data_IF_336652479091
#
_entry.id   IF_336652479091
#
_cell.length_a   1.000
_cell.length_b   1.000
_cell.length_c   1.000
_cell.angle_alpha   90.00
_cell.angle_beta   90.00
_cell.angle_gamma   90.00
#
_symmetry.space_group_name_H-M   'P 1'
#
loop_
_entity.id
_entity.type
_entity.pdbx_description
1 polymer ?
#
# COMPACT_ATOMS: atom_id res chain seq x y z
N UNK A 1 22.01 -6.63 -21.62
CA UNK A 1 21.44 -7.69 -21.03
C UNK A 1 20.60 -7.69 -19.79
N UNK A 2 19.26 -8.24 -20.26
CA UNK A 2 18.16 -7.98 -19.58
C UNK A 2 18.15 -8.26 -18.57
N UNK A 3 18.34 -8.19 -17.65
CA UNK A 3 18.28 -9.04 -16.10
C UNK A 3 16.92 -8.66 -15.69
N UNK A 4 15.61 -9.18 -15.55
CA UNK A 4 14.49 -8.84 -14.84
C UNK A 4 13.56 -7.89 -15.15
N UNK A 5 14.12 -7.90 -16.41
CA UNK A 5 13.30 -6.41 -17.51
C UNK A 5 13.95 -5.75 -17.47
N UNK A 6 15.04 -5.12 -16.41
CA UNK A 6 15.97 -3.99 -17.13
C UNK A 6 16.86 -4.16 -17.44
N UNK A 7 16.83 -3.28 -18.91
CA UNK A 7 17.87 -2.80 -20.10
C UNK A 7 18.43 -1.82 -20.30
N UNK A 8 19.83 -2.19 -19.20
CA UNK A 8 20.84 -1.43 -19.35
C UNK A 8 21.71 -1.42 -20.44
N UNK A 9 21.36 -1.84 -22.12
CA UNK A 9 22.32 -2.13 -23.03
C UNK A 9 22.08 -0.38 -23.75
N UNK A 10 20.92 -0.26 -23.75
CA UNK A 10 20.60 0.78 -23.98
C UNK A 10 20.66 2.26 -23.55
N UNK A 11 20.54 2.10 -22.16
CA UNK A 11 21.36 3.29 -21.28
C UNK A 11 23.13 3.42 -21.29
N UNK A 12 23.58 2.66 -21.18
CA UNK A 12 25.08 2.48 -21.62
C UNK A 12 25.76 2.57 -22.93
N UNK A 13 24.82 2.14 -24.11
CA UNK A 13 25.30 2.28 -25.12
C UNK A 13 24.88 3.70 -25.65
N UNK A 14 24.15 4.39 -25.46
CA UNK A 14 23.95 6.14 -25.35
C UNK A 14 25.02 6.73 -24.63
N UNK A 15 25.38 6.34 -23.09
CA UNK A 15 26.77 7.08 -22.73
C UNK A 15 27.90 6.67 -23.35
N UNK A 16 28.44 5.57 -23.85
CA UNK A 16 29.37 4.91 -24.55
C UNK A 16 29.41 5.93 -25.87
N UNK A 17 28.79 6.01 -26.06
CA UNK A 17 29.19 7.86 -27.55
C UNK A 17 28.81 8.70 -27.14
N UNK A 18 28.77 9.23 -25.78
CA UNK A 18 28.39 10.41 -25.08
C UNK A 18 27.61 10.66 -25.41
N UNK A 19 26.51 10.05 -25.37
CA UNK A 19 24.98 10.98 -26.15
C UNK A 19 24.30 10.60 -24.42
N UNK A 20 23.28 11.80 -24.33
CA UNK A 20 22.25 11.26 -23.56
C UNK A 20 21.37 9.97 -23.82
N UNK A 21 21.24 9.59 -22.89
CA UNK A 21 20.25 8.02 -23.09
C UNK A 21 18.66 8.55 -23.82
N UNK A 22 18.02 8.05 -24.50
CA UNK A 22 17.07 8.63 -25.28
C UNK A 22 15.55 8.40 -23.56
N UNK A 23 14.63 9.46 -23.74
CA UNK A 23 13.22 9.09 -23.04
C UNK A 23 12.68 7.82 -23.13
N UNK A 24 12.64 7.66 -24.68
CA UNK A 24 12.02 6.22 -24.62
C UNK A 24 12.92 4.85 -23.87
N UNK A 25 14.23 5.43 -23.44
CA UNK A 25 15.12 4.51 -22.84
C UNK A 25 15.16 4.54 -21.32
N UNK A 26 15.39 5.86 -21.23
CA UNK A 26 15.56 6.18 -20.01
C UNK A 26 14.59 5.94 -18.71
N UNK A 27 12.98 6.83 -19.20
CA UNK A 27 11.83 6.58 -18.31
C UNK A 27 11.28 4.82 -17.94
N UNK A 28 11.46 3.56 -18.78
CA UNK A 28 11.62 2.48 -18.60
C UNK A 28 11.96 1.96 -17.20
N UNK A 29 13.63 2.61 -17.79
CA UNK A 29 14.65 1.97 -16.64
C UNK A 29 14.49 2.84 -15.61
N UNK A 30 14.29 3.97 -15.01
CA UNK A 30 13.88 4.90 -14.40
C UNK A 30 12.44 3.68 -13.69
N UNK A 31 11.84 3.70 -14.37
CA UNK A 31 10.18 2.80 -13.67
C UNK A 31 10.70 1.37 -13.26
N UNK A 32 10.98 0.85 -13.75
CA UNK A 32 11.61 -0.43 -13.22
C UNK A 32 12.35 -0.83 -11.96
N UNK A 33 13.79 0.62 -11.80
CA UNK A 33 14.28 0.79 -10.32
C UNK A 33 13.42 1.27 -9.67
N UNK A 34 12.69 2.22 -9.71
CA UNK A 34 11.89 2.41 -8.75
C UNK A 34 10.89 1.48 -8.29
N UNK A 35 10.47 0.37 -9.19
CA UNK A 35 9.34 -0.95 -8.89
C UNK A 35 10.24 -1.61 -7.80
N UNK A 36 11.35 -1.96 -8.44
CA UNK A 36 12.20 -2.76 -7.46
C UNK A 36 12.52 -2.28 -6.30
N UNK A 37 12.61 -0.87 -6.12
CA UNK A 37 12.43 0.28 -4.96
C UNK A 37 11.58 -0.44 -4.30
N UNK A 38 10.41 -0.11 -4.35
CA UNK A 38 9.07 -0.34 -3.79
C UNK A 38 8.93 -1.74 -3.44
N UNK A 39 9.29 -2.65 -4.23
CA UNK A 39 9.33 -4.20 -3.75
C UNK A 39 10.30 -4.46 -2.30
N UNK A 40 11.34 -3.56 -2.77
CA UNK A 40 12.80 -3.96 -1.77
C UNK A 40 11.74 -3.49 -0.28
N UNK A 41 11.33 -2.41 -0.35
CA UNK A 41 10.83 -1.27 0.65
C UNK A 41 10.25 -2.11 0.78
N UNK A 42 8.73 -2.60 0.52
CA UNK A 42 7.81 -3.41 1.08
C UNK A 42 8.54 -4.91 1.73
N UNK A 43 9.57 -5.47 2.10
CA UNK A 43 9.70 -6.24 2.30
C UNK A 43 10.30 -6.08 3.98
N UNK A 44 10.04 -4.98 4.55
CA UNK A 44 10.15 -4.43 5.95
C UNK A 44 9.14 -3.55 6.62
N UNK A 45 7.94 -3.51 5.27
CA UNK A 45 6.29 -2.82 6.08
C UNK A 45 5.80 -3.42 7.07
N UNK A 46 5.78 -4.73 7.16
CA UNK A 46 4.74 -4.77 8.48
C UNK A 46 5.83 -5.83 9.44
N UNK A 47 6.84 -5.75 9.17
CA UNK A 47 8.30 -6.05 10.06
C UNK A 47 8.27 -5.57 11.88
N UNK A 48 7.90 -4.35 11.88
CA UNK A 48 7.92 -3.86 12.48
C UNK A 48 6.64 -3.92 13.83
N UNK A 49 5.59 -4.31 13.08
CA UNK A 49 4.09 -4.46 13.82
C UNK A 49 4.24 -6.21 14.79
N UNK A 50 4.62 -6.77 14.08
CA UNK A 50 5.31 -8.31 14.44
C UNK A 50 6.38 -8.48 15.45
N UNK A 51 7.36 -7.48 15.15
CA UNK A 51 8.40 -7.41 16.50
C UNK A 51 7.30 -6.68 17.73
N UNK A 52 6.74 -6.16 17.44
CA UNK A 52 5.87 -5.26 18.43
C UNK A 52 4.93 -5.97 19.12
N UNK A 53 4.40 -7.31 18.28
CA UNK A 53 3.55 -8.65 19.28
C UNK A 53 4.03 -9.23 19.60
N UNK A 54 5.35 -9.36 19.16
CA UNK A 54 6.34 -10.63 19.48
C UNK A 54 7.20 -10.45 20.98
N UNK A 55 6.97 -9.26 20.92
CA UNK A 55 7.82 -8.56 22.14
C UNK A 55 7.02 -8.23 23.38
N UNK A 56 5.92 -7.45 23.08
CA UNK A 56 4.65 -7.81 24.01
C UNK A 56 3.85 -8.98 24.38
N UNK A 57 4.22 -10.19 23.72
CA UNK A 57 3.27 -11.23 23.88
C UNK A 57 1.98 -10.69 23.56
N UNK A 58 1.16 -9.79 23.10
CA UNK A 58 0.37 -9.06 22.69
C UNK A 58 -0.45 -8.47 21.82
N UNK A 59 -2.01 -8.52 21.55
CA UNK A 59 -2.53 -8.03 20.10
C UNK A 59 -3.36 -6.92 21.01
N UNK A 60 -3.04 -6.52 22.03
CA UNK A 60 -4.50 -5.80 22.37
C UNK A 60 -4.33 -4.07 22.07
N UNK A 61 -5.51 -3.79 21.54
CA UNK A 61 -5.78 -2.67 20.52
C UNK A 61 -5.59 -2.86 19.11
N UNK A 62 -5.62 -4.13 18.85
CA UNK A 62 -5.17 -3.88 17.41
C UNK A 62 -6.96 -4.82 16.74
N UNK A 63 -7.45 -4.33 15.82
CA UNK A 63 -8.58 -5.34 14.70
C UNK A 63 -8.15 -6.30 13.98
N UNK A 64 -8.23 -7.69 14.53
CA UNK A 64 -7.77 -9.07 14.13
C UNK A 64 -8.63 -9.07 12.32
N UNK A 65 -9.60 -8.31 12.87
CA UNK A 65 -10.29 -8.35 11.37
C UNK A 65 -9.77 -7.25 10.29
N UNK A 66 -9.33 -6.41 10.98
CA UNK A 66 -8.20 -4.99 9.70
C UNK A 66 -7.46 -6.01 9.16
N UNK A 67 -6.67 -6.90 9.97
CA UNK A 67 -5.45 -7.96 9.07
C UNK A 67 -5.24 -8.96 8.23
N UNK A 68 -7.23 -9.44 8.62
CA UNK A 68 -7.65 -10.68 7.98
C UNK A 68 -8.19 -10.36 7.22
N UNK A 69 -8.56 -8.80 6.21
CA UNK A 69 -8.99 -7.86 5.25
C UNK A 69 -8.02 -7.83 4.32
N UNK A 70 -6.87 -7.58 5.51
CA UNK A 70 -5.55 -6.82 4.30
C UNK A 70 -4.94 -8.00 3.81
N UNK A 71 -5.22 -9.63 4.19
CA UNK A 71 -4.70 -10.45 3.75
C UNK A 71 -5.53 -11.04 2.26
N UNK A 72 -6.42 -10.56 2.88
CA UNK A 72 -7.49 -11.06 1.60
C UNK A 72 -7.60 -9.74 0.77
N UNK A 73 -7.34 -8.66 0.51
CA UNK A 73 -6.83 -7.96 -0.03
C UNK A 73 -5.43 -7.61 -1.14
N UNK A 74 -4.58 -8.08 -0.39
CA UNK A 74 -3.30 -8.87 -0.66
C UNK A 74 -3.58 -9.92 -1.94
N UNK A 75 -4.45 -10.73 -1.18
CA UNK A 75 -4.78 -11.79 -2.36
C UNK A 75 -4.89 -11.91 -3.66
N UNK A 76 -6.44 -10.84 -3.66
CA UNK A 76 -6.98 -10.42 -4.86
C UNK A 76 -6.37 -9.32 -5.88
N UNK A 77 -5.67 -9.13 -5.15
CA UNK A 77 -4.34 -7.61 -6.29
C UNK A 77 -3.71 -8.26 -6.47
N UNK A 78 -3.00 -9.57 -5.87
CA UNK A 78 -1.89 -10.07 -6.33
C UNK A 78 -2.05 -11.31 -7.11
N UNK A 79 -3.52 -11.82 -7.20
CA UNK A 79 -3.78 -12.56 -8.49
C UNK A 79 -4.42 -11.59 -9.62
N UNK A 80 -4.88 -10.77 -9.31
CA UNK A 80 -5.20 -10.06 -10.11
C UNK A 80 -4.04 -9.38 -11.06
N UNK A 81 -3.24 -9.11 -10.75
CA UNK A 81 -1.93 -8.34 -11.36
C UNK A 81 -1.07 -10.12 -12.24
N UNK A 82 -1.55 -11.01 -11.84
CA UNK A 82 -0.47 -11.96 -12.26
C UNK A 82 -1.16 -12.42 -13.50
N UNK A 83 -2.94 -12.81 -13.07
CA UNK A 83 -3.67 -12.30 -14.48
C UNK A 83 -3.49 -11.84 -15.64
N UNK A 84 -2.88 -10.92 -15.11
CA UNK A 84 -2.78 -9.61 -16.13
C UNK A 84 -1.09 -9.60 -16.86
N UNK A 85 -0.45 -10.38 -16.85
CA UNK A 85 0.74 -10.75 -17.18
C UNK A 85 1.36 -9.92 -17.37
N UNK A 86 1.53 -8.53 -15.91
CA UNK A 86 2.26 -7.33 -15.73
C UNK A 86 3.72 -8.39 -15.02
N UNK A 87 4.79 -7.18 -15.47
CA UNK A 87 6.51 -7.64 -15.19
C UNK A 87 5.95 -7.32 -13.58
N UNK A 88 7.56 -8.22 -12.51
CA UNK A 88 7.48 -8.44 -11.46
C UNK A 88 7.51 -7.11 -10.88
N UNK A 89 8.53 -5.88 -11.43
CA UNK A 89 8.22 -4.91 -10.98
C UNK A 89 7.07 -3.81 -10.72
N UNK A 90 6.12 -4.50 -11.45
CA UNK A 90 4.98 -3.61 -10.53
C UNK A 90 4.54 -4.12 -10.02
N UNK A 91 3.74 -5.32 -9.20
CA UNK A 91 3.31 -5.90 -8.51
C UNK A 91 4.42 -6.85 -7.64
N UNK A 92 5.59 -6.87 -7.40
CA UNK A 92 6.41 -8.16 -6.73
C UNK A 92 6.08 -7.68 -5.00
N UNK A 93 5.99 -5.99 -4.90
CA UNK A 93 5.21 -5.63 -3.53
C UNK A 93 4.07 -5.90 -3.20
N UNK A 94 3.43 -6.80 -3.34
CA UNK A 94 2.04 -7.29 -2.87
C UNK A 94 2.32 -8.84 -2.87
N UNK A 95 3.07 -9.45 -3.09
CA UNK A 95 3.88 -10.93 -3.04
C UNK A 95 4.25 -10.93 -1.36
N UNK A 96 5.60 -9.85 -1.00
CA UNK A 96 6.16 -9.84 -0.38
C UNK A 96 4.76 -9.46 1.27
N UNK A 97 3.83 -8.21 0.53
CA UNK A 97 2.91 -7.82 1.65
C UNK A 97 2.17 -8.97 1.91
N UNK A 98 1.99 -9.80 0.80
CA UNK A 98 0.93 -10.92 1.21
C UNK A 98 1.51 -11.62 2.19
N UNK A 99 2.80 -12.27 1.92
CA UNK A 99 3.28 -13.35 2.84
C UNK A 99 3.78 -12.26 4.30
N UNK A 100 4.32 -11.34 4.73
CA UNK A 100 4.22 -10.63 6.08
C UNK A 100 2.86 -10.45 6.19
N UNK A 101 1.65 -10.56 5.70
CA UNK A 101 0.31 -10.57 6.65
C UNK A 101 0.27 -11.45 6.96
N UNK A 102 0.22 -12.42 6.27
CA UNK A 102 -0.16 -14.28 6.64
C UNK A 102 0.90 -14.52 7.87
N UNK A 103 2.07 -14.09 7.76
CA UNK A 103 2.42 -14.70 8.89
C UNK A 103 2.04 -13.54 10.22
N UNK A 104 1.83 -12.11 9.99
CA UNK A 104 1.18 -11.15 10.84
C UNK A 104 -0.57 -11.97 11.20
N UNK A 105 -0.91 -12.55 10.70
CA UNK A 105 -2.17 -12.72 11.19
C UNK A 105 -2.18 -14.27 12.26
N UNK A 106 -0.87 -15.04 11.49
CA UNK A 106 -0.55 -16.64 12.27
C UNK A 106 -0.37 -16.09 13.51
N UNK A 107 1.14 -14.77 13.91
CA UNK A 107 1.41 -14.46 14.95
C UNK A 107 0.03 -13.75 15.97
N UNK A 108 -0.97 -13.01 15.50
CA UNK A 108 -2.05 -12.69 16.34
C UNK A 108 -2.58 -13.81 16.84
N UNK A 109 -3.26 -14.83 15.60
CA UNK A 109 -3.99 -16.11 16.28
C UNK A 109 -3.25 -16.72 17.48
N UNK A 110 -1.73 -16.54 17.45
CA UNK A 110 -0.86 -17.78 18.37
C UNK A 110 -1.16 -16.58 19.73
N UNK A 111 -1.01 -15.29 19.73
CA UNK A 111 -1.05 -14.95 21.10
C UNK A 111 -2.63 -14.34 21.13
N UNK A 112 -3.34 -14.78 20.29
CA UNK A 112 -5.25 -14.44 21.08
C UNK A 112 -5.92 -15.76 21.15
N UNK A 113 -5.11 -16.70 21.65
CA UNK A 113 -5.85 -17.82 22.64
C UNK A 113 -6.38 -17.95 23.31
N UNK A 114 -7.62 -18.58 23.76
CA UNK A 114 -8.49 -19.51 22.56
C UNK A 114 -8.73 -19.20 21.82
N UNK A 115 -8.64 -19.69 20.30
CA UNK A 115 -9.41 -19.38 19.40
C UNK A 115 -10.65 -19.69 19.11
N UNK A 116 -11.53 -18.91 18.53
CA UNK A 116 -12.96 -19.44 18.11
C UNK A 116 -13.30 -20.29 16.72
N UNK A 117 -14.29 -20.91 16.94
CA UNK A 117 -14.10 -22.22 15.95
C UNK A 117 -14.33 -21.26 14.72
N UNK A 118 -14.81 -20.24 15.07
CA UNK A 118 -15.51 -19.10 13.59
C UNK A 118 -14.03 -18.25 12.90
N UNK A 119 -13.31 -18.42 13.78
CA UNK A 119 -11.47 -17.91 13.66
C UNK A 119 -11.00 -19.02 12.51
N UNK A 120 -10.97 -20.36 13.16
CA UNK A 120 -10.86 -21.32 12.55
C UNK A 120 -11.36 -21.68 11.05
N UNK A 121 -12.87 -21.46 10.66
CA UNK A 121 -13.49 -21.64 9.71
C UNK A 121 -13.17 -20.56 8.61
N UNK A 122 -13.09 -19.32 9.25
CA UNK A 122 -12.40 -18.65 8.38
C UNK A 122 -11.45 -18.92 7.46
N UNK A 123 -9.70 -19.21 8.63
CA UNK A 123 -8.50 -19.50 7.72
C UNK A 123 -8.50 -20.71 6.96
N UNK A 124 -9.72 -21.78 7.27
CA UNK A 124 -10.20 -22.98 5.97
C UNK A 124 -10.55 -22.25 5.25
N UNK A 125 -12.02 -21.70 4.99
CA UNK A 125 -12.24 -20.78 3.79
C UNK A 125 -11.13 -20.36 3.02
N UNK A 126 -10.52 -19.36 3.56
CA UNK A 126 -9.21 -18.79 3.27
C UNK A 126 -8.81 -20.05 2.31
N UNK A 127 -7.89 -20.50 2.79
CA UNK A 127 -6.88 -21.16 2.09
C UNK A 127 -7.79 -22.45 0.93
N UNK A 128 -8.92 -22.65 0.89
CA UNK A 128 -9.82 -23.23 -0.22
C UNK A 128 -10.28 -22.30 -1.17
N UNK A 129 -10.46 -21.04 -0.69
CA UNK A 129 -10.64 -20.39 -2.33
C UNK A 129 -9.58 -19.61 -2.48
N UNK A 130 -8.21 -18.99 -1.96
CA UNK A 130 -7.08 -18.57 -2.48
C UNK A 130 -6.81 -19.40 -3.32
N UNK A 131 -6.77 -20.60 -3.66
CA UNK A 131 -5.74 -20.94 -5.13
C UNK A 131 -6.57 -21.05 -6.12
N UNK A 132 -8.13 -20.78 -5.79
CA UNK A 132 -9.04 -20.67 -7.23
C UNK A 132 -9.04 -19.10 -7.41
N UNK A 133 -8.77 -18.33 -7.06
CA UNK A 133 -8.89 -16.75 -7.31
C UNK A 133 -7.25 -16.96 -8.06
N UNK A 134 -5.91 -17.48 -7.43
CA UNK A 134 -4.57 -17.29 -8.38
C UNK A 134 -5.01 -18.13 -9.58
N UNK A 135 -6.06 -19.23 -9.69
CA UNK A 135 -6.10 -19.86 -10.66
C UNK A 135 -6.33 -18.96 -11.62
N UNK A 136 -7.26 -18.26 -12.00
CA UNK A 136 -7.64 -17.25 -12.46
C UNK A 136 -9.30 -17.65 -13.36
N UNK A 137 -9.33 -18.69 -12.59
CA UNK A 137 -10.72 -19.26 -12.61
C UNK A 137 -12.18 -18.04 -12.44
N UNK A 138 -11.93 -16.55 -12.40
CA UNK A 138 -13.17 -16.19 -11.93
C UNK A 138 -13.43 -15.58 -13.22
N UNK A 139 -14.74 -14.83 -13.56
CA UNK A 139 -15.12 -14.46 -14.84
C UNK A 139 -14.51 -12.75 -14.69
N UNK A 140 -14.21 -12.79 -15.59
CA UNK A 140 -13.04 -11.49 -15.88
C UNK A 140 -13.51 -10.16 -15.21
N UNK A 141 -15.23 -9.83 -15.47
CA UNK A 141 -15.88 -8.74 -15.17
C UNK A 141 -16.17 -9.13 -13.31
N UNK A 142 -16.34 -10.55 -13.36
CA UNK A 142 -16.54 -10.62 -11.76
C UNK A 142 -15.21 -9.92 -11.17
N UNK A 143 -13.50 -10.39 -11.60
CA UNK A 143 -12.69 -9.96 -11.11
C UNK A 143 -12.17 -8.51 -10.68
N UNK A 144 -12.76 -7.74 -12.25
CA UNK A 144 -12.52 -6.22 -11.85
C UNK A 144 -13.38 -5.90 -11.04
N UNK A 145 -14.35 -5.98 -10.62
CA UNK A 145 -15.52 -5.79 -9.47
C UNK A 145 -14.74 -6.15 -8.46
N UNK A 146 -14.06 -7.44 -8.17
CA UNK A 146 -13.57 -7.75 -6.98
C UNK A 146 -12.58 -6.90 -6.41
N UNK A 147 -11.64 -6.82 -7.82
CA UNK A 147 -10.67 -5.55 -7.24
C UNK A 147 -10.89 -4.53 -7.12
N UNK A 148 -12.03 -3.70 -7.84
CA UNK A 148 -12.51 -2.49 -7.48
C UNK A 148 -12.77 -2.59 -5.97
N UNK A 149 -13.92 -3.22 -5.67
CA UNK A 149 -14.06 -3.30 -4.34
C UNK A 149 -13.02 -2.91 -2.89
N UNK A 150 -12.07 -3.60 -3.04
CA UNK A 150 -10.62 -2.98 -2.70
C UNK A 150 -10.86 -1.98 -2.29
N UNK A 151 -10.97 -0.73 -3.19
CA UNK A 151 -10.65 0.58 -3.34
C UNK A 151 -11.62 1.11 -2.58
N UNK A 152 -12.60 0.71 -2.86
CA UNK A 152 -14.34 0.63 -1.69
C UNK A 152 -13.84 1.38 -0.58
N UNK A 153 -13.66 -0.25 -0.34
CA UNK A 153 -12.96 -0.75 1.51
C UNK A 153 -12.42 0.75 1.40
N UNK A 154 -11.38 0.99 1.05
CA UNK A 154 -10.58 1.85 1.48
C UNK A 154 -11.13 3.43 1.42
N UNK A 155 -11.96 3.61 0.37
CA UNK A 155 -12.48 4.69 0.69
C UNK A 155 -13.43 4.90 2.06
N UNK A 156 -13.91 3.71 2.29
CA UNK A 156 -15.33 4.13 3.41
C UNK A 156 -14.63 4.11 4.33
N UNK A 157 -12.83 3.74 4.42
CA UNK A 157 -12.05 4.24 5.72
C UNK A 157 -11.80 5.52 5.58
N UNK A 158 -11.49 5.80 4.48
CA UNK A 158 -10.49 7.35 4.87
C UNK A 158 -11.48 8.69 4.55
N UNK A 159 -12.86 8.54 3.72
CA UNK A 159 -13.41 9.58 3.88
C UNK A 159 -14.06 10.34 5.12
N UNK A 160 -14.92 9.69 5.87
CA UNK A 160 -14.91 9.83 7.19
C UNK A 160 -13.82 10.18 8.30
N UNK A 161 -12.67 9.68 8.22
CA UNK A 161 -11.52 9.99 8.39
C UNK A 161 -11.05 12.03 7.90
N UNK A 162 -10.95 11.72 7.21
CA UNK A 162 -10.95 13.61 6.10
C UNK A 162 -11.96 13.84 6.83
N UNK A 163 -13.38 13.92 7.02
CA UNK A 163 -14.47 14.75 7.59
C UNK A 163 -14.08 15.04 9.12
N UNK A 164 -14.16 13.85 9.55
CA UNK A 164 -13.23 14.01 11.10
C UNK A 164 -12.10 15.02 11.26
N UNK A 165 -11.58 14.86 10.65
CA UNK A 165 -10.54 15.59 10.92
C UNK A 165 -10.96 17.25 10.35
N UNK A 166 -11.48 17.65 9.85
CA UNK A 166 -12.09 18.76 9.01
C UNK A 166 -12.81 19.52 10.17
N UNK A 167 -14.06 18.46 10.34
CA UNK A 167 -14.43 18.83 11.80
C UNK A 167 -14.26 19.37 12.90
N UNK A 168 -13.13 18.44 13.41
CA UNK A 168 -12.53 18.88 14.43
C UNK A 168 -11.41 19.83 14.40
N UNK A 169 -11.26 20.46 13.26
CA UNK A 169 -9.81 21.20 12.95
C UNK A 169 -9.06 20.16 13.68
N UNK A 170 -8.33 19.53 13.86
CA UNK A 170 -7.41 18.47 14.37
C UNK A 170 -7.06 16.89 13.62
N UNK A 171 -5.78 16.47 13.28
CA UNK A 171 -5.84 15.39 13.14
C UNK A 171 -5.13 14.72 14.48
N UNK A 172 -5.52 15.51 14.98
CA UNK A 172 -4.80 13.84 16.40
C UNK A 172 -3.51 13.89 16.37
N UNK A 173 -3.18 12.65 16.31
CA UNK A 173 -2.05 11.46 16.69
C UNK A 173 -1.25 11.10 15.08
N UNK A 174 -2.15 11.72 14.52
CA UNK A 174 -1.71 11.37 12.61
C UNK A 174 -0.75 11.52 12.49
N UNK A 175 0.60 10.78 12.41
CA UNK A 175 2.29 10.47 12.22
C UNK A 175 2.00 11.60 10.41
N UNK A 176 2.11 12.82 10.32
CA UNK A 176 2.90 13.62 9.28
C UNK A 176 3.87 12.19 8.20
N UNK A 177 5.01 12.13 8.70
CA UNK A 177 5.69 11.19 7.69
C UNK A 177 5.22 10.04 7.33
N UNK A 178 4.44 9.19 7.83
CA UNK A 178 3.50 8.22 7.47
C UNK A 178 2.64 8.60 6.29
N UNK A 179 1.96 9.75 6.59
CA UNK A 179 0.78 10.53 5.30
C UNK A 179 1.73 10.91 3.71
N UNK A 180 3.20 11.27 4.47
CA UNK A 180 4.04 12.11 3.38
C UNK A 180 4.92 10.43 2.93
N UNK A 181 4.71 9.32 3.21
CA UNK A 181 5.72 8.12 3.04
C UNK A 181 4.59 7.84 2.12
N UNK A 182 3.20 7.76 2.48
CA UNK A 182 2.02 7.19 1.10
C UNK A 182 1.94 7.99 0.07
N UNK A 183 1.82 9.29 0.46
CA UNK A 183 1.49 9.66 -0.78
C UNK A 183 2.69 10.32 -2.08
N UNK A 184 4.07 9.33 -1.35
CA UNK A 184 5.06 9.91 -1.89
C UNK A 184 5.13 8.33 -2.87
N UNK A 185 4.90 7.23 -2.18
CA UNK A 185 4.97 5.92 -2.32
C UNK A 185 3.64 5.56 -3.49
N UNK A 186 2.69 6.57 -3.62
CA UNK A 186 1.23 6.34 -4.17
C UNK A 186 1.67 7.62 -5.46
N UNK A 187 2.83 8.34 -5.54
CA UNK A 187 3.43 9.13 -6.77
C UNK A 187 4.05 8.08 -7.55
N UNK A 188 4.82 7.77 -6.70
CA UNK A 188 5.44 6.21 -7.40
C UNK A 188 5.09 5.13 -8.49
N UNK A 189 3.87 4.94 -7.40
CA UNK A 189 3.28 4.19 -8.00
C UNK A 189 2.39 4.31 -9.43
N UNK A 190 1.71 5.51 -9.44
CA UNK A 190 1.46 6.24 -10.74
C UNK A 190 2.18 6.11 -12.06
N UNK A 191 3.48 6.80 -11.70
CA UNK A 191 4.96 6.42 -12.32
C UNK A 191 5.02 5.28 -12.68
N UNK A 192 5.01 4.07 -11.94
CA UNK A 192 5.64 2.52 -12.53
C UNK A 192 4.59 2.19 -13.16
N UNK A 193 2.82 2.22 -12.92
CA UNK A 193 1.90 2.14 -13.24
C UNK A 193 1.78 2.26 -14.43
N UNK A 194 2.00 3.23 -15.10
CA UNK A 194 1.34 4.18 -16.53
C UNK A 194 2.84 3.18 -17.40
N UNK A 195 4.59 3.30 -17.05
CA UNK A 195 5.17 2.82 -17.75
C UNK A 195 5.19 1.32 -18.00
N UNK A 196 4.47 0.61 -17.12
CA UNK A 196 4.36 -1.11 -17.43
C UNK A 196 2.99 -1.42 -17.77
N UNK A 197 2.30 0.05 -18.38
CA UNK A 197 1.10 -0.30 -18.91
C UNK A 197 -0.27 -1.04 -18.10
N UNK A 198 -0.10 -0.62 -17.01
CA UNK A 198 -1.33 -1.15 -16.10
C UNK A 198 -2.35 -0.98 -16.53
N UNK A 199 -3.73 -1.67 -15.82
CA UNK A 199 -5.00 -1.35 -16.11
C UNK A 199 -5.63 -0.45 -15.13
N UNK A 200 -6.47 0.11 -15.97
CA UNK A 200 -7.14 1.51 -15.58
C UNK A 200 -7.65 1.20 -14.03
N UNK A 201 -7.97 0.50 -13.99
CA UNK A 201 -8.74 -0.58 -12.12
C UNK A 201 -7.57 -0.26 -11.32
N UNK A 202 -6.23 -0.07 -11.24
CA UNK A 202 -5.20 -0.31 -10.69
C UNK A 202 -4.67 1.09 -10.67
N UNK A 203 -4.77 1.92 -11.92
CA UNK A 203 -4.60 3.74 -11.55
C UNK A 203 -5.48 3.98 -10.99
N UNK A 204 -6.57 3.96 -11.06
CA UNK A 204 -7.87 4.46 -10.72
C UNK A 204 -7.30 4.59 -8.65
N UNK A 205 -7.32 3.40 -8.72
CA UNK A 205 -6.79 3.19 -7.37
C UNK A 205 -5.80 3.99 -6.91
N UNK A 206 -4.80 3.99 -7.13
CA UNK A 206 -3.46 4.96 -7.14
C UNK A 206 -3.69 6.59 -6.89
N UNK A 207 -4.40 6.79 -8.10
CA UNK A 207 -5.25 8.25 -7.80
C UNK A 207 -5.92 8.79 -6.76
N UNK A 208 -7.06 7.75 -6.73
CA UNK A 208 -7.67 8.19 -5.11
C UNK A 208 -7.21 8.09 -4.45
N UNK A 209 -5.51 7.02 -3.87
CA UNK A 209 -4.82 7.01 -2.82
C UNK A 209 -4.16 8.59 -2.87
N UNK A 210 -3.64 9.24 -3.90
CA UNK A 210 -2.98 10.43 -3.66
C UNK A 210 -3.82 11.51 -3.49
N UNK A 211 -5.21 11.33 -3.78
CA UNK A 211 -5.99 11.99 -3.74
C UNK A 211 -6.36 12.34 -1.89
N UNK A 212 -6.41 10.86 -1.60
CA UNK A 212 -6.96 11.31 0.32
C UNK A 212 -5.64 11.09 0.94
N UNK A 213 -4.74 10.82 0.91
CA UNK A 213 -3.20 11.02 1.53
C UNK A 213 -2.97 12.52 1.05
N UNK A 214 -2.87 13.30 -0.22
CA UNK A 214 -3.02 14.45 0.03
C UNK A 214 -3.43 15.54 0.54
N UNK A 215 -5.06 15.01 0.80
CA UNK A 215 -5.89 15.76 1.31
C UNK A 215 -5.65 15.73 3.27
N UNK A 216 -5.05 14.85 3.84
CA UNK A 216 -4.90 14.38 5.53
C UNK A 216 -3.82 15.48 5.28
N UNK A 217 -2.52 15.10 4.40
CA UNK A 217 -1.53 15.55 4.58
C UNK A 217 -1.54 17.55 5.00
N UNK A 218 -2.79 17.61 3.84
CA UNK A 218 -2.89 19.02 3.89
C UNK A 218 -3.56 19.41 5.31
N UNK A 219 -4.40 18.76 5.46
CA UNK A 219 -5.28 19.00 7.27
C UNK A 219 -4.45 18.67 8.31
N UNK A 220 -3.13 17.86 8.05
CA UNK A 220 -1.98 17.99 9.21
C UNK A 220 -1.39 19.42 9.45
N UNK A 221 -0.90 19.43 8.07
CA UNK A 221 -0.24 20.77 8.04
C UNK A 221 -0.90 22.15 8.42
N UNK A 222 -2.04 22.29 7.72
CA UNK A 222 -3.13 23.23 8.34
C UNK A 222 -3.51 23.52 9.82
N UNK A 223 -3.71 21.85 10.38
CA UNK A 223 -4.23 22.22 12.00
C UNK A 223 -3.15 22.30 12.71
N UNK A 224 -1.84 21.92 12.11
CA UNK A 224 -0.63 21.71 12.93
C UNK A 224 -0.36 23.17 13.29
N UNK A 225 -0.58 24.15 12.16
CA UNK A 225 0.11 25.84 12.48
C UNK A 225 -0.77 26.38 13.06
N UNK A 226 -2.60 26.09 12.88
CA UNK A 226 -3.36 26.99 13.77
C UNK A 226 -3.41 26.04 15.15
N UNK A 227 -2.81 25.26 15.77
CA UNK A 227 -2.73 25.24 16.91
C UNK A 227 -0.76 25.72 17.77
N UNK A 228 -0.29 25.92 17.19
CA UNK A 228 0.84 26.63 17.21
C UNK A 228 0.27 28.48 17.32
N UNK A 229 -0.40 28.86 16.71
CA UNK A 229 -0.57 29.98 16.78
C UNK A 229 -1.59 30.12 18.00
N UNK A 230 -2.65 29.87 18.10
CA UNK A 230 -3.44 29.98 19.48
C UNK A 230 -2.71 29.73 21.03
N UNK A 231 -1.52 28.88 20.47
CA UNK A 231 -1.15 29.13 22.09
C UNK A 231 0.18 30.14 22.11
N UNK A 232 0.67 30.60 21.17
CA UNK A 232 1.41 31.51 21.26
C UNK A 232 0.60 32.74 21.45
N UNK A 233 -0.52 33.30 20.89
CA UNK A 233 -1.23 34.19 21.45
C UNK A 233 -1.54 34.37 22.60
N UNK A 234 -2.08 33.20 23.31
CA UNK A 234 -2.82 32.98 24.72
C UNK A 234 -0.94 33.53 25.79
N UNK A 235 0.14 32.73 25.50
CA UNK A 235 1.41 33.12 26.19
C UNK A 235 1.30 34.36 26.17
N UNK A 236 1.09 35.25 25.10
CA UNK A 236 1.52 36.51 24.98
C UNK A 236 0.09 37.57 25.45
N UNK A 237 -0.79 36.84 25.91
CA UNK A 237 -1.55 37.38 26.83
C UNK A 237 -1.86 36.97 28.32
N UNK A 238 -0.51 36.14 28.66
CA UNK A 238 -0.87 36.06 29.82
C UNK A 238 0.67 36.93 30.36
N UNK A 239 1.57 37.11 30.14
CA UNK A 239 2.77 38.15 29.79
C UNK A 239 2.26 39.55 29.51
#
# INVERSE_FOLDING_TARGET
MDYLGIDLSCAIGSLRNGEFPAKDCLLPLISKLLGYFLVAASMTVKLPQIMKIVDNKSVKGLSVVAFELEVIGYTISLAYCLNKDLPFSAFGELAFLLIQALILVACIYYFSQPLSVTTWVKAILYFAIAPTVFAGKIDPFLFEALYASKHLIFLSARIPQIWKNFRNKSTGQLSFLTCLMNFGGALARVFTSIQEKAPLSMLLGIVLSIFTNGIIMSQILLYRSKGNEDKLVKSKKIS
#
